data_IF_702423494671
#
_entry.id   IF_702423494671
#
_cell.length_a   1.000
_cell.length_b   1.000
_cell.length_c   1.000
_cell.angle_alpha   90.00
_cell.angle_beta   90.00
_cell.angle_gamma   90.00
#
_symmetry.space_group_name_H-M   'P 1'
#
loop_
_entity.id
_entity.type
_entity.pdbx_description
1 polymer ?
#
# COMPACT_ATOMS: atom_id res chain seq x y z
N UNK A 1 -12.75 -1.18 -1.60
CA UNK A 1 -11.76 -1.29 -2.16
C UNK A 1 -10.97 -2.41 -2.87
N UNK A 2 -9.90 -2.94 -2.25
CA UNK A 2 -9.07 -3.99 -2.82
C UNK A 2 -9.99 -4.88 -2.34
N UNK A 3 -11.22 -5.63 -1.87
CA UNK A 3 -12.08 -6.66 -1.97
C UNK A 3 -12.94 -6.07 -2.74
N UNK A 4 -13.57 -4.88 -3.11
CA UNK A 4 -14.39 -5.24 -4.20
C UNK A 4 -13.80 -5.28 -5.87
N UNK A 5 -12.89 -5.27 -6.13
CA UNK A 5 -12.67 -5.09 -7.04
C UNK A 5 -11.63 -7.00 -7.58
N UNK A 6 -11.43 -7.38 -6.33
CA UNK A 6 -10.66 -8.78 -6.06
C UNK A 6 -9.38 -8.58 -6.86
N UNK A 7 -8.60 -7.49 -7.15
CA UNK A 7 -7.22 -7.12 -7.90
C UNK A 7 -6.39 -6.77 -6.35
N UNK A 8 -5.34 -7.24 -6.25
CA UNK A 8 -4.30 -6.67 -5.29
C UNK A 8 -3.97 -5.33 -5.63
N UNK A 9 -3.46 -4.70 -3.96
CA UNK A 9 -2.65 -3.29 -4.96
C UNK A 9 -1.59 -3.96 -5.65
N UNK A 10 -1.00 -2.99 -6.22
CA UNK A 10 -0.58 -2.96 -7.16
C UNK A 10 0.16 -3.49 -8.00
N UNK A 11 -1.37 -4.92 -8.55
CA UNK A 11 -1.50 -5.94 -9.78
C UNK A 11 -1.28 -5.06 -10.65
N UNK A 12 -1.76 -4.08 -11.37
CA UNK A 12 -1.69 -3.25 -12.35
C UNK A 12 -0.29 -3.17 -12.92
N UNK A 13 0.53 -2.48 -11.89
CA UNK A 13 1.84 -2.15 -11.96
C UNK A 13 2.64 -3.31 -12.52
N UNK A 14 2.29 -4.52 -11.85
CA UNK A 14 3.05 -6.00 -11.81
C UNK A 14 2.82 -6.02 -13.65
N UNK A 15 1.48 -5.87 -13.89
CA UNK A 15 1.02 -6.24 -15.14
C UNK A 15 1.90 -5.60 -16.24
N UNK A 16 1.74 -4.13 -16.05
CA UNK A 16 2.59 -3.02 -17.01
C UNK A 16 3.72 -3.31 -17.48
N UNK A 17 4.59 -3.79 -16.17
CA UNK A 17 5.91 -4.27 -16.33
C UNK A 17 6.14 -5.78 -17.17
N UNK A 18 5.08 -6.63 -17.33
CA UNK A 18 5.08 -7.79 -18.17
C UNK A 18 4.66 -7.29 -19.23
N UNK A 19 3.87 -6.39 -19.73
CA UNK A 19 4.09 -5.94 -21.23
C UNK A 19 5.02 -5.34 -21.46
N UNK A 20 5.59 -4.36 -20.68
CA UNK A 20 6.87 -3.29 -20.88
C UNK A 20 7.63 -4.14 -21.75
N UNK A 21 8.20 -5.68 -21.08
CA UNK A 21 9.01 -6.60 -21.44
C UNK A 21 9.12 -7.22 -22.68
N UNK A 22 7.52 -7.82 -22.71
CA UNK A 22 7.21 -8.37 -24.24
C UNK A 22 7.39 -7.73 -25.46
N UNK A 23 7.37 -6.14 -24.99
CA UNK A 23 7.93 -5.18 -26.52
C UNK A 23 9.10 -4.58 -26.43
N UNK A 24 9.96 -5.12 -25.31
CA UNK A 24 11.25 -4.50 -24.95
C UNK A 24 11.66 -3.26 -24.84
N UNK A 25 10.46 -2.73 -24.34
CA UNK A 25 10.06 -1.24 -23.38
C UNK A 25 11.10 -1.19 -21.76
N UNK A 26 11.53 -0.46 -22.08
CA UNK A 26 12.55 -0.07 -20.64
C UNK A 26 11.63 0.39 -19.41
N UNK A 27 11.82 -0.11 -18.39
CA UNK A 27 10.92 0.37 -16.98
C UNK A 27 11.69 0.85 -15.92
N UNK A 28 11.14 2.08 -15.90
CA UNK A 28 11.63 3.31 -14.87
C UNK A 28 11.64 3.73 -13.68
N UNK A 29 11.59 3.66 -12.08
CA UNK A 29 11.07 3.76 -11.01
C UNK A 29 10.71 5.40 -11.07
N UNK A 30 9.60 6.10 -11.33
CA UNK A 30 9.67 7.52 -11.13
C UNK A 30 9.12 8.33 -9.92
N UNK A 31 8.61 7.15 -9.31
CA UNK A 31 8.40 7.22 -7.93
C UNK A 31 9.76 7.53 -6.21
N UNK A 32 9.20 8.74 -5.51
CA UNK A 32 10.60 8.65 -4.23
C UNK A 32 10.21 7.20 -3.83
N UNK A 33 11.65 6.58 -3.48
CA UNK A 33 11.18 6.26 -1.68
C UNK A 33 9.95 6.10 -0.78
N UNK A 34 9.90 5.10 -0.85
CA UNK A 34 8.60 4.82 0.12
C UNK A 34 8.76 5.52 1.72
N UNK A 35 9.94 5.57 1.88
CA UNK A 35 10.55 6.00 2.77
C UNK A 35 10.43 7.49 3.23
N UNK A 36 11.11 7.88 2.44
CA UNK A 36 10.49 9.45 2.55
C UNK A 36 9.19 9.99 2.44
N UNK A 37 8.10 9.31 1.68
CA UNK A 37 6.75 9.45 1.95
C UNK A 37 6.16 9.26 3.25
N UNK A 38 6.55 7.78 3.60
CA UNK A 38 6.25 7.62 5.21
C UNK A 38 6.82 8.61 5.64
N UNK A 39 7.79 8.92 5.86
CA UNK A 39 8.21 10.04 7.09
C UNK A 39 7.38 11.31 6.62
N UNK A 40 6.83 11.90 5.48
CA UNK A 40 6.29 12.73 5.50
C UNK A 40 5.07 12.61 6.35
N UNK A 41 4.40 11.99 5.85
CA UNK A 41 3.48 11.42 5.88
C UNK A 41 3.06 11.46 7.65
N UNK A 42 4.01 10.90 8.45
CA UNK A 42 4.27 11.05 9.69
C UNK A 42 4.67 12.26 10.04
N UNK A 43 5.42 13.33 9.81
CA UNK A 43 5.32 14.58 9.94
C UNK A 43 4.23 15.33 10.21
N UNK A 44 3.46 15.35 9.35
CA UNK A 44 1.99 15.56 8.93
C UNK A 44 1.22 15.67 9.62
N UNK A 45 1.45 14.37 10.81
CA UNK A 45 0.02 14.08 11.44
C UNK A 45 0.18 14.94 12.47
N UNK A 46 -0.68 15.01 13.32
CA UNK A 46 -0.97 15.51 14.74
C UNK A 46 -0.48 14.17 15.70
N UNK A 47 -0.30 14.88 17.46
CA UNK A 47 -0.06 13.46 17.82
C UNK A 47 -1.44 12.71 18.10
N UNK A 48 -2.53 13.34 18.34
CA UNK A 48 -3.65 12.46 18.24
C UNK A 48 -4.05 11.69 17.03
N UNK A 49 -4.12 12.33 15.69
CA UNK A 49 -4.30 11.46 14.81
C UNK A 49 -3.09 10.09 13.99
N UNK A 50 -1.43 10.61 14.55
CA UNK A 50 -0.44 9.20 15.03
C UNK A 50 -1.51 8.44 16.09
N UNK A 51 -1.86 8.71 17.04
CA UNK A 51 -2.53 7.81 17.99
C UNK A 51 -3.89 6.96 17.22
N UNK A 52 -4.89 7.71 17.08
CA UNK A 52 -5.59 6.96 15.74
C UNK A 52 -5.47 5.99 14.98
N UNK A 53 -4.14 6.44 13.84
CA UNK A 53 -4.01 5.32 13.24
C UNK A 53 -3.36 4.10 14.05
N UNK A 54 -2.65 4.65 14.70
CA UNK A 54 -2.08 2.88 15.70
C UNK A 54 -3.17 2.89 16.14
N UNK A 55 -3.86 3.16 17.00
CA UNK A 55 -5.26 2.40 17.34
C UNK A 55 -6.07 1.38 15.93
N UNK A 56 -6.06 2.14 14.61
CA UNK A 56 -6.98 1.60 13.61
C UNK A 56 -5.80 0.02 13.07
N UNK A 57 -4.84 0.55 13.39
CA UNK A 57 -3.80 -0.65 12.97
C UNK A 57 -3.61 -1.95 13.91
N UNK A 58 -3.79 -1.35 15.17
CA UNK A 58 -3.96 -2.70 16.28
C UNK A 58 -5.22 -3.36 15.94
N UNK A 59 -6.55 -2.52 15.56
CA UNK A 59 -7.87 -3.07 15.70
C UNK A 59 -8.13 -3.63 14.84
N UNK A 60 -7.38 -3.44 13.35
CA UNK A 60 -7.57 -4.45 12.47
C UNK A 60 -6.56 -5.55 12.20
N UNK A 61 -5.57 -5.67 12.81
CA UNK A 61 -4.76 -6.63 13.62
C UNK A 61 -5.49 -7.64 14.45
N UNK A 62 -6.55 -7.29 15.55
CA UNK A 62 -7.22 -8.29 16.57
C UNK A 62 -8.86 -8.81 15.58
N UNK A 63 -8.98 -8.47 14.62
CA UNK A 63 -10.23 -8.54 13.98
C UNK A 63 -10.02 -9.43 12.95
N UNK A 64 -8.65 -9.84 12.53
CA UNK A 64 -7.97 -11.07 11.45
C UNK A 64 -8.10 -12.48 12.34
N UNK A 65 -7.99 -12.72 13.59
CA UNK A 65 -7.77 -14.04 13.74
C UNK A 65 -9.82 -14.38 13.58
N UNK A 66 -10.79 -14.21 13.54
CA UNK A 66 -11.65 -14.15 14.06
C UNK A 66 -12.76 -15.01 12.66
N UNK A 67 -12.05 -14.90 11.27
CA UNK A 67 -12.49 -14.93 9.83
C UNK A 67 -11.67 -16.37 8.97
N UNK A 68 -11.30 -16.90 9.45
CA UNK A 68 -10.67 -18.47 8.92
C UNK A 68 -11.70 -19.50 9.70
N UNK A 69 -12.51 -19.82 9.91
CA UNK A 69 -13.60 -20.86 9.64
C UNK A 69 -14.60 -20.47 8.92
#
# INVERSE_FOLDING_TARGET
MGKETGVNPGEEMLRAIGKAREIGADVLLIDRDIAITMKRLWNELSFFEKLKLMYHLFKGKVKGSKSMR
#
